data_IF_053471895285
#
_entry.id   IF_053471895285
#
_cell.length_a   1.000
_cell.length_b   1.000
_cell.length_c   1.000
_cell.angle_alpha   90.00
_cell.angle_beta   90.00
_cell.angle_gamma   90.00
#
_symmetry.space_group_name_H-M   'P 1'
#
loop_
_entity.id
_entity.type
_entity.pdbx_description
1 polymer ?
#
# COMPACT_ATOMS: atom_id res chain seq x y z
N UNK A 1 -5.43 -7.75 -28.17
CA UNK A 1 -4.17 -7.93 -26.90
C UNK A 1 -4.13 -6.33 -27.28
N UNK A 2 -4.71 -5.58 -26.02
CA UNK A 2 -4.23 -4.47 -25.92
C UNK A 2 -2.77 -4.38 -24.66
N UNK A 3 -1.73 -4.30 -25.49
CA UNK A 3 -0.61 -4.14 -24.59
C UNK A 3 -0.54 -2.49 -24.12
N UNK A 4 -0.82 -2.73 -22.50
CA UNK A 4 -0.71 -1.41 -21.80
C UNK A 4 1.06 -1.65 -21.66
N UNK A 5 1.22 -0.45 -22.16
CA UNK A 5 2.39 0.65 -22.48
C UNK A 5 3.40 0.32 -20.85
N UNK A 6 4.52 -0.07 -20.86
CA UNK A 6 4.78 0.12 -19.32
C UNK A 6 5.21 1.84 -19.07
N UNK A 7 4.61 2.16 -17.87
CA UNK A 7 4.10 3.47 -18.02
C UNK A 7 5.49 4.29 -18.06
N UNK A 8 4.77 5.69 -18.41
CA UNK A 8 6.62 6.63 -18.45
C UNK A 8 7.03 6.90 -16.47
N UNK A 9 8.34 7.19 -16.87
CA UNK A 9 8.70 6.95 -15.72
C UNK A 9 7.67 8.11 -14.76
N UNK A 10 7.25 8.04 -13.34
CA UNK A 10 6.75 9.10 -12.83
C UNK A 10 7.72 9.88 -11.97
N UNK A 11 7.02 11.07 -12.43
CA UNK A 11 8.21 12.17 -12.06
C UNK A 11 7.37 13.10 -10.40
N UNK A 12 8.52 13.78 -9.65
CA UNK A 12 8.61 14.01 -8.38
C UNK A 12 8.73 15.61 -8.03
N UNK A 13 8.38 16.54 -7.82
CA UNK A 13 8.98 17.56 -7.37
C UNK A 13 9.60 17.89 -6.52
N UNK A 14 10.06 18.99 -6.46
CA UNK A 14 11.08 19.09 -4.85
C UNK A 14 11.17 18.21 -3.70
N UNK A 15 9.48 18.50 -3.55
CA UNK A 15 9.04 17.71 -2.21
C UNK A 15 9.05 16.53 -2.37
N UNK A 16 9.60 15.82 -3.50
CA UNK A 16 9.16 14.38 -3.58
C UNK A 16 7.86 13.73 -4.02
N UNK A 17 6.41 14.71 -3.91
CA UNK A 17 5.60 14.47 -4.57
C UNK A 17 5.15 14.27 -5.85
N UNK A 18 4.33 12.83 -6.35
CA UNK A 18 4.09 12.20 -7.34
C UNK A 18 3.78 13.31 -8.25
N UNK A 19 4.00 13.89 -9.32
CA UNK A 19 3.47 14.64 -10.37
C UNK A 19 2.19 13.76 -11.44
N UNK A 20 1.57 14.72 -11.67
CA UNK A 20 0.47 14.22 -13.44
C UNK A 20 -0.17 13.54 -12.42
N UNK A 21 -1.10 12.23 -13.29
CA UNK A 21 -2.40 11.66 -12.68
C UNK A 21 -1.89 10.54 -12.29
N UNK A 22 -2.31 10.21 -10.94
CA UNK A 22 -2.17 8.87 -10.09
C UNK A 22 -2.72 8.18 -10.25
N UNK A 23 -3.34 7.32 -10.57
CA UNK A 23 -4.22 6.18 -10.74
C UNK A 23 -3.94 4.70 -10.32
N UNK A 24 -4.88 4.25 -9.45
CA UNK A 24 -4.52 2.89 -8.82
C UNK A 24 -5.02 1.77 -9.84
N UNK A 25 -4.28 0.28 -9.93
CA UNK A 25 -5.03 -0.74 -11.02
C UNK A 25 -5.80 -0.94 -10.46
N UNK A 26 -7.07 -1.99 -11.01
CA UNK A 26 -8.12 -2.73 -10.72
C UNK A 26 -7.36 -3.86 -9.30
N UNK A 27 -8.44 -4.03 -8.92
CA UNK A 27 -8.21 -4.46 -7.11
C UNK A 27 -6.91 -5.94 -7.68
N UNK A 28 -7.47 -6.38 -8.92
CA UNK A 28 -6.47 -7.68 -8.83
C UNK A 28 -5.29 -7.95 -9.20
N UNK A 29 -4.78 -6.59 -9.16
CA UNK A 29 -3.22 -6.23 -9.42
C UNK A 29 -2.41 -5.48 -8.32
N UNK A 30 -3.21 -5.40 -7.54
CA UNK A 30 -1.96 -4.56 -5.98
C UNK A 30 -3.20 -5.02 -4.96
N UNK A 31 -1.96 -4.97 -3.90
CA UNK A 31 -2.60 -5.17 -2.52
C UNK A 31 -3.32 -3.71 -2.71
N UNK A 32 -4.62 -3.74 -2.18
CA UNK A 32 -5.10 -2.83 -1.52
C UNK A 32 -5.87 -1.84 -0.14
N UNK A 33 -5.37 -1.35 0.81
CA UNK A 33 -5.79 -0.52 1.57
C UNK A 33 -6.52 0.68 1.82
N UNK A 34 -7.26 0.40 2.52
CA UNK A 34 -8.40 1.38 2.88
C UNK A 34 -8.24 2.23 4.68
N UNK A 35 -7.43 3.34 4.44
CA UNK A 35 -7.58 3.96 6.03
C UNK A 35 -8.88 4.91 6.08
N UNK A 36 -8.96 4.89 7.37
CA UNK A 36 -9.89 6.31 7.82
C UNK A 36 -8.83 7.69 7.46
N UNK A 37 -7.62 7.63 7.17
CA UNK A 37 -6.50 8.57 7.66
C UNK A 37 -6.98 9.60 6.25
N UNK A 38 -7.71 10.95 5.86
CA UNK A 38 -7.91 11.57 4.51
C UNK A 38 -6.27 12.07 4.14
N UNK A 39 -5.17 12.14 4.61
CA UNK A 39 -3.93 12.88 4.41
C UNK A 39 -3.02 11.73 3.46
N UNK A 40 -2.28 12.13 2.47
CA UNK A 40 -1.42 11.21 1.89
C UNK A 40 -0.68 11.23 2.05
N UNK A 41 -0.34 11.39 3.70
CA UNK A 41 1.13 12.15 4.31
C UNK A 41 1.85 10.42 4.46
N UNK A 42 3.30 10.40 3.58
CA UNK A 42 4.47 9.21 3.63
C UNK A 42 5.11 9.57 4.47
N UNK A 43 5.27 8.84 5.64
CA UNK A 43 6.04 8.98 6.83
C UNK A 43 7.12 7.89 6.76
N UNK A 44 8.38 8.02 6.29
CA UNK A 44 9.50 6.92 6.46
C UNK A 44 9.90 6.69 8.01
N UNK A 45 9.67 7.10 8.89
CA UNK A 45 10.29 7.36 9.67
C UNK A 45 8.93 6.37 10.27
N UNK A 46 8.08 6.45 10.68
CA UNK A 46 7.17 5.53 11.24
C UNK A 46 6.53 4.57 10.57
N UNK A 47 6.92 4.13 9.11
CA UNK A 47 6.85 3.60 8.82
C UNK A 47 7.94 2.11 8.82
N UNK A 48 9.61 2.56 8.99
CA UNK A 48 10.61 1.99 8.95
C UNK A 48 10.92 1.92 10.30
N UNK A 49 9.77 2.21 11.68
CA UNK A 49 9.56 1.77 12.76
C UNK A 49 9.20 0.65 12.89
N UNK A 50 8.24 0.79 12.01
CA UNK A 50 7.20 -0.57 12.26
C UNK A 50 7.53 -1.59 11.27
N UNK A 51 8.31 -1.64 10.41
CA UNK A 51 9.17 -2.74 9.41
C UNK A 51 9.99 -3.24 10.19
N UNK A 52 11.09 -2.54 10.85
CA UNK A 52 11.72 -3.06 12.28
C UNK A 52 11.41 -3.77 12.95
N UNK A 53 10.39 -3.30 14.00
CA UNK A 53 9.52 -3.27 15.26
C UNK A 53 9.07 -5.19 15.04
N UNK A 54 8.01 -4.88 14.05
CA UNK A 54 7.02 -5.75 13.99
C UNK A 54 7.18 -7.30 12.67
N UNK A 55 8.06 -6.72 11.39
CA UNK A 55 7.72 -7.58 10.79
C UNK A 55 9.77 -7.48 10.72
N UNK A 56 10.76 -7.52 11.41
CA UNK A 56 12.15 -7.77 11.02
C UNK A 56 12.94 -7.51 9.48
N UNK A 57 11.91 -6.29 9.28
CA UNK A 57 12.46 -5.66 7.82
C UNK A 57 13.11 -4.52 8.24
N UNK A 58 13.61 -4.39 7.18
CA UNK A 58 14.87 -2.80 6.49
C UNK A 58 13.36 -2.25 5.64
N UNK A 59 13.27 -0.87 5.80
CA UNK A 59 12.22 -0.30 5.05
C UNK A 59 13.03 1.52 4.64
N UNK A 60 12.95 2.01 3.25
CA UNK A 60 13.51 2.85 3.22
C UNK A 60 12.80 3.59 1.99
N UNK A 61 12.76 4.74 1.76
CA UNK A 61 11.91 5.65 1.07
C UNK A 61 12.94 5.83 -0.12
N UNK A 62 12.66 5.51 -1.58
CA UNK A 62 13.85 6.00 -2.62
C UNK A 62 13.11 7.44 -3.17
N UNK A 63 12.27 8.15 -2.69
CA UNK A 63 11.79 9.68 -2.75
C UNK A 63 11.70 9.86 -1.16
N UNK A 64 12.56 10.85 -1.12
CA UNK A 64 12.73 11.52 0.06
C UNK A 64 11.01 12.60 0.08
N UNK A 65 10.64 12.69 1.24
CA UNK A 65 9.35 13.32 1.43
C UNK A 65 9.26 14.14 1.85
N UNK A 66 8.78 15.70 1.81
CA UNK A 66 8.50 16.93 2.34
C UNK A 66 7.26 17.32 2.59
N UNK A 67 6.63 18.05 4.18
CA UNK A 67 5.47 18.33 4.23
C UNK A 67 5.77 19.99 4.97
N UNK A 68 6.47 20.81 4.21
CA UNK A 68 6.87 21.95 4.86
C UNK A 68 5.57 22.94 5.36
N UNK A 69 4.55 22.96 4.94
CA UNK A 69 3.14 23.72 5.44
C UNK A 69 2.68 22.35 6.14
N UNK A 70 2.72 21.58 6.41
CA UNK A 70 1.96 20.52 7.00
C UNK A 70 0.53 20.19 5.62
N UNK A 71 1.10 20.64 4.58
CA UNK A 71 -0.10 20.37 3.77
C UNK A 71 0.55 18.82 2.75
N UNK A 72 -0.53 18.24 2.13
CA UNK A 72 -0.66 16.65 1.59
C UNK A 72 -1.16 17.02 0.49
N UNK A 73 -0.43 16.33 -0.70
CA UNK A 73 -0.92 16.21 -1.99
C UNK A 73 -2.20 15.44 -1.85
N UNK A 74 -3.26 15.89 -3.01
CA UNK A 74 -4.45 15.07 -3.08
C UNK A 74 -3.90 13.10 -3.55
N UNK A 75 -3.13 13.32 -3.91
CA UNK A 75 -2.80 11.65 -4.56
C UNK A 75 -1.65 11.84 -4.63
N UNK A 76 -0.10 10.70 -4.09
CA UNK A 76 0.90 10.69 -4.19
C UNK A 76 1.10 9.32 -4.40
N UNK A 77 2.53 8.90 -4.62
CA UNK A 77 3.14 7.78 -5.26
C UNK A 77 4.85 7.84 -4.29
N UNK A 78 5.14 6.32 -3.87
CA UNK A 78 6.66 6.39 -3.33
C UNK A 78 7.07 5.28 -3.98
N UNK A 79 8.41 5.07 -4.30
CA UNK A 79 9.28 3.82 -4.35
C UNK A 79 9.85 3.26 -3.31
N UNK A 80 9.23 1.87 -3.04
CA UNK A 80 9.80 1.43 -1.37
C UNK A 80 10.52 0.81 -1.22
N UNK A 81 12.12 0.68 -0.88
CA UNK A 81 13.26 -0.43 -0.76
C UNK A 81 12.81 -1.06 0.63
N UNK A 82 12.61 -2.48 0.26
CA UNK A 82 12.28 -3.57 1.38
C UNK A 82 13.10 -4.58 1.46
N UNK A 83 13.58 -4.80 2.82
CA UNK A 83 14.74 -5.93 2.60
C UNK A 83 14.12 -6.86 3.76
N UNK A 84 14.40 -8.04 4.25
CA UNK A 84 14.76 -8.19 5.74
C UNK A 84 16.48 -8.48 6.24
N UNK A 85 16.25 -7.93 7.44
CA UNK A 85 17.56 -6.95 7.61
C UNK A 85 18.72 -8.10 7.62
N UNK A 86 20.03 -6.41 6.90
CA UNK A 86 20.89 -7.25 6.24
C UNK A 86 20.98 -8.72 4.89
N UNK A 87 20.02 -8.27 4.23
CA UNK A 87 19.90 -9.07 3.13
C UNK A 87 19.50 -7.80 1.95
N UNK A 88 19.13 -8.42 0.42
CA UNK A 88 19.09 -7.37 -0.74
C UNK A 88 17.79 -6.53 -0.87
N UNK A 89 17.71 -5.56 -0.93
CA UNK A 89 16.11 -4.75 -1.01
C UNK A 89 15.60 -5.67 -2.32
N UNK A 90 14.09 -5.44 -2.03
CA UNK A 90 13.84 -5.16 -3.67
C UNK A 90 12.44 -3.96 -3.62
N UNK A 91 12.12 -3.33 -4.51
CA UNK A 91 11.42 -1.90 -4.79
C UNK A 91 10.39 -2.31 -5.14
N UNK A 92 9.60 -1.39 -4.35
CA UNK A 92 8.08 -2.07 -4.10
C UNK A 92 7.16 -0.08 -4.52
N UNK A 93 6.36 -0.03 -5.46
CA UNK A 93 5.69 1.00 -5.72
C UNK A 93 4.33 1.18 -5.06
N UNK A 94 4.14 1.99 -4.01
CA UNK A 94 3.17 2.60 -3.41
C UNK A 94 2.67 3.46 -4.04
N UNK A 95 1.22 3.91 -3.70
CA UNK A 95 0.17 4.73 -4.44
C UNK A 95 -0.76 4.93 -3.69
N UNK A 96 -1.35 6.30 -3.18
CA UNK A 96 -2.30 6.68 -2.45
C UNK A 96 -3.58 7.64 -3.43
N UNK A 97 -4.67 7.59 -3.09
CA UNK A 97 -5.78 8.47 -3.94
C UNK A 97 -7.00 8.39 -2.84
N UNK A 98 -7.70 9.85 -3.01
CA UNK A 98 -8.64 10.07 -1.79
C UNK A 98 -10.04 8.48 -2.13
N UNK A 99 -10.63 8.19 -1.49
CA UNK A 99 -11.42 6.93 -1.52
C UNK A 99 -12.40 6.89 -3.24
N UNK A 100 -12.70 7.95 -2.90
CA UNK A 100 -13.97 8.57 -3.97
C UNK A 100 -13.28 8.14 -5.41
N UNK A 101 -12.39 8.60 -5.89
CA UNK A 101 -11.55 8.78 -7.03
C UNK A 101 -10.90 6.73 -7.17
N UNK A 102 -11.41 6.23 -6.24
CA UNK A 102 -11.00 4.25 -6.18
C UNK A 102 -12.48 4.18 -6.17
N UNK A 103 -13.48 3.85 -7.03
CA UNK A 103 -14.86 3.46 -7.06
C UNK A 103 -14.48 1.65 -6.61
N UNK A 104 -13.86 1.01 -7.96
CA UNK A 104 -13.21 -0.23 -8.09
C UNK A 104 -12.63 -1.07 -6.71
N UNK A 105 -11.58 -0.10 -5.92
CA UNK A 105 -11.53 -0.87 -4.69
C UNK A 105 -12.96 -0.55 -3.92
N UNK A 106 -13.48 0.24 -3.53
CA UNK A 106 -14.64 0.40 -2.66
C UNK A 106 -15.25 -0.38 -2.51
N UNK A 107 -15.73 -0.85 -4.06
CA UNK A 107 -16.36 -2.38 -4.03
C UNK A 107 -16.23 -3.50 -4.15
N UNK A 108 -14.93 -4.10 -4.64
CA UNK A 108 -14.53 -5.07 -4.29
C UNK A 108 -13.99 -5.08 -2.04
N UNK A 109 -13.59 -3.87 -1.48
CA UNK A 109 -13.60 -4.52 0.34
C UNK A 109 -15.23 -4.48 0.16
N UNK A 110 -16.17 -3.76 0.09
CA UNK A 110 -17.35 -3.67 0.42
C UNK A 110 -18.09 -5.69 -0.05
N UNK A 111 -17.46 -6.12 -1.01
CA UNK A 111 -17.76 -7.12 -1.26
C UNK A 111 -17.20 -8.18 -0.61
N UNK A 112 -15.65 -8.26 -0.32
CA UNK A 112 -15.03 -9.04 1.06
C UNK A 112 -15.20 -8.68 2.29
N UNK A 113 -15.55 -7.23 2.47
CA UNK A 113 -16.28 -7.59 4.01
C UNK A 113 -17.71 -8.25 4.45
N UNK A 114 -18.09 -8.43 3.34
CA UNK A 114 -19.87 -9.28 2.95
C UNK A 114 -19.66 -10.70 3.14
N UNK A 115 -18.13 -11.04 2.09
CA UNK A 115 -17.94 -12.42 2.11
C UNK A 115 -17.61 -13.03 3.98
N UNK A 116 -16.87 -11.84 4.30
CA UNK A 116 -16.34 -12.72 5.78
C UNK A 116 -17.56 -12.42 7.14
N UNK A 117 -18.94 -11.75 6.37
CA UNK A 117 -20.15 -11.36 7.47
C UNK A 117 -19.62 -10.27 8.16
N UNK A 118 -19.13 -9.49 7.87
CA UNK A 118 -18.89 -8.29 8.68
C UNK A 118 -18.12 -7.50 9.79
N UNK A 119 -17.18 -8.87 9.97
CA UNK A 119 -16.42 -8.78 11.41
C UNK A 119 -15.22 -7.87 11.95
N UNK A 120 -16.63 -6.83 11.81
CA UNK A 120 -15.81 -5.41 12.15
C UNK A 120 -15.41 -4.18 11.16
N UNK A 121 -14.83 -5.42 10.11
CA UNK A 121 -14.08 -4.36 9.08
C UNK A 121 -15.40 -3.86 8.19
N UNK A 122 -16.47 -3.68 8.59
CA UNK A 122 -17.58 -3.07 7.97
C UNK A 122 -17.65 -1.40 8.70
N UNK A 123 -17.69 -1.48 9.68
CA UNK A 123 -17.36 -0.04 10.44
C UNK A 123 -16.02 0.02 9.95
N UNK A 124 -14.87 -0.29 9.22
CA UNK A 124 -13.53 0.06 8.88
C UNK A 124 -13.99 0.90 7.75
N UNK A 125 -14.66 -0.10 6.85
CA UNK A 125 -14.94 0.06 5.37
C UNK A 125 -15.61 1.85 5.40
N UNK A 126 -16.54 1.37 6.31
CA UNK A 126 -17.84 2.66 6.36
C UNK A 126 -17.19 4.11 6.79
N UNK A 127 -16.44 4.69 7.25
CA UNK A 127 -15.06 4.89 7.29
C UNK A 127 -13.79 5.66 6.41
N UNK A 128 -13.67 4.78 5.82
CA UNK A 128 -12.51 4.59 5.33
C UNK A 128 -12.96 6.43 4.14
N UNK A 129 -11.69 6.86 4.06
CA UNK A 129 -11.70 8.04 3.59
C UNK A 129 -10.25 7.98 2.26
N UNK A 130 -9.40 7.11 2.12
CA UNK A 130 -7.95 7.02 1.38
C UNK A 130 -7.69 5.34 1.14
N UNK A 131 -7.68 5.61 -0.30
CA UNK A 131 -7.32 3.81 -0.69
C UNK A 131 -5.60 4.04 -1.02
N UNK A 132 -4.81 3.04 -0.48
CA UNK A 132 -3.88 2.82 -0.84
C UNK A 132 -3.87 2.24 -1.52
N UNK A 133 -2.27 1.60 -2.47
CA UNK A 133 -1.97 0.53 -3.49
C UNK A 133 -0.96 0.09 -3.25
N UNK A 134 -0.04 -1.35 -3.24
CA UNK A 134 1.07 -1.32 -2.94
C UNK A 134 0.70 -2.01 -4.68
N UNK A 135 2.13 -1.90 -5.07
CA UNK A 135 2.04 -2.98 -6.87
C UNK A 135 2.35 -4.20 -6.64
N UNK A 136 2.19 -4.96 -7.56
CA UNK A 136 2.38 -6.73 -7.94
C UNK A 136 2.78 -6.15 -9.23
N UNK A 137 3.64 -6.95 -10.13
CA UNK A 137 5.34 -7.68 -9.11
C UNK A 137 6.24 -5.87 -8.51
N UNK A 138 7.44 -6.49 -7.74
CA UNK A 138 8.08 -5.32 -7.65
C UNK A 138 8.43 -4.74 -8.62
N UNK A 139 9.21 -3.82 -8.59
CA UNK A 139 9.34 -2.77 -9.44
C UNK A 139 11.23 -3.11 -9.67
N UNK A 140 11.59 -3.52 -9.00
CA UNK A 140 12.99 -4.10 -9.20
C UNK A 140 13.15 -5.03 -7.58
N UNK A 141 14.50 -6.10 -8.11
CA UNK A 141 14.97 -6.81 -6.90
C UNK A 141 14.38 -8.40 -7.48
N UNK A 142 14.19 -9.24 -6.00
CA UNK A 142 14.03 -10.84 -6.37
C UNK A 142 13.02 -11.24 -5.76
N UNK A 143 12.71 -10.78 -4.34
CA UNK A 143 11.27 -11.27 -3.29
C UNK A 143 10.91 -10.27 -3.98
N UNK A 144 9.66 -11.64 -4.29
CA UNK A 144 8.37 -11.85 -4.94
C UNK A 144 7.33 -11.66 -3.41
N UNK A 145 8.08 -11.78 -1.93
CA UNK A 145 6.99 -11.42 -0.79
C UNK A 145 7.14 -10.02 -0.62
N UNK A 146 7.97 -8.94 -0.91
CA UNK A 146 8.38 -7.76 -0.72
C UNK A 146 7.16 -6.64 -0.98
N UNK A 147 5.92 -7.39 -1.75
CA UNK A 147 4.49 -6.25 -1.54
C UNK A 147 3.87 -6.49 -0.61
N UNK A 148 3.69 -7.82 -0.57
CA UNK A 148 2.89 -8.21 0.66
C UNK A 148 3.84 -7.80 2.74
N UNK A 149 4.91 -7.57 2.49
CA UNK A 149 5.80 -7.03 3.21
C UNK A 149 5.34 -5.51 3.62
N UNK A 150 5.75 -4.68 2.56
CA UNK A 150 4.98 -3.45 2.68
C UNK A 150 3.65 -3.10 2.72
N UNK A 151 2.56 -4.18 2.46
CA UNK A 151 1.56 -4.19 2.71
C UNK A 151 0.92 -4.61 4.04
N UNK A 152 1.82 -5.14 4.75
CA UNK A 152 1.14 -5.88 6.48
C UNK A 152 2.12 -4.92 7.08
N UNK A 153 3.26 -4.20 6.58
CA UNK A 153 4.05 -2.70 7.62
C UNK A 153 2.53 -1.27 7.42
N UNK A 154 2.22 -1.33 6.02
CA UNK A 154 1.09 -0.67 6.09
C UNK A 154 -0.12 -0.46 6.85
N UNK A 155 -1.13 -1.44 6.51
CA UNK A 155 -1.92 -2.24 7.15
C UNK A 155 -1.25 -2.03 8.83
N UNK A 156 -0.27 -2.07 9.18
CA UNK A 156 -0.01 -1.93 10.78
C UNK A 156 0.04 -0.01 11.06
N UNK A 157 0.38 0.33 10.00
CA UNK A 157 1.02 1.93 10.13
C UNK A 157 -0.77 2.67 10.09
N UNK A 158 -1.60 2.55 9.28
CA UNK A 158 -2.52 3.08 9.12
C UNK A 158 -3.86 2.33 9.21
N UNK A 159 -3.69 1.11 10.36
CA UNK A 159 -4.95 0.66 10.91
C UNK A 159 -6.18 0.20 9.77
N UNK A 160 -5.50 -0.48 9.01
CA UNK A 160 -6.21 -0.28 7.24
C UNK A 160 -6.76 -2.13 7.18
N UNK A 161 -7.89 -2.24 6.37
CA UNK A 161 -8.09 -3.46 6.08
C UNK A 161 -7.11 -3.60 5.26
N UNK A 162 -7.08 -4.79 4.54
CA UNK A 162 -6.49 -5.22 3.14
C UNK A 162 -7.21 -5.98 2.20
N UNK A 163 -7.18 -5.59 1.73
CA UNK A 163 -7.55 -6.30 0.08
C UNK A 163 -6.66 -6.79 -0.94
N UNK A 164 -7.10 -8.35 -0.33
CA UNK A 164 -5.47 -8.72 -1.40
C UNK A 164 -6.01 -8.90 -2.91
N UNK A 165 -4.94 -9.00 -3.94
CA UNK A 165 -5.10 -8.92 -5.25
C UNK A 165 -5.91 -10.80 -5.73
N UNK A 166 -7.07 -10.57 -6.51
CA UNK A 166 -7.77 -11.91 -7.19
C UNK A 166 -8.13 -12.67 -6.01
N UNK A 167 -8.44 -12.22 -4.36
CA UNK A 167 -8.90 -13.02 -3.47
C UNK A 167 -10.29 -12.33 -3.09
N UNK A 168 -11.27 -13.05 -2.71
CA UNK A 168 -12.45 -12.97 -2.60
C UNK A 168 -12.84 -11.96 -0.47
N UNK A 169 -11.63 -12.49 -0.22
CA UNK A 169 -12.10 -12.01 1.70
C UNK A 169 -11.04 -10.96 1.84
N UNK A 170 -11.10 -9.92 2.64
CA UNK A 170 -10.30 -9.35 3.05
C UNK A 170 -9.79 -9.63 4.64
N UNK A 171 -8.66 -8.73 5.44
CA UNK A 171 -7.82 -9.22 6.23
C UNK A 171 -7.37 -8.27 7.07
N UNK A 172 -7.16 -7.65 8.34
CA UNK A 172 -6.05 -6.93 8.58
C UNK A 172 -4.47 -7.14 8.89
N UNK A 173 -3.67 -6.59 9.47
CA UNK A 173 -2.73 -6.70 9.55
C UNK A 173 -2.22 -8.29 10.08
N UNK A 174 -3.12 -9.02 11.04
CA UNK A 174 -3.16 -10.25 12.04
C UNK A 174 -2.80 -11.03 10.29
N UNK A 175 -3.52 -10.88 9.60
CA UNK A 175 -4.05 -11.88 8.45
C UNK A 175 -2.82 -11.62 7.36
N UNK A 176 -2.18 -10.08 7.23
CA UNK A 176 -1.46 -10.21 6.31
C UNK A 176 0.18 -10.69 6.81
N UNK A 177 0.40 -10.59 8.92
CA UNK A 177 1.39 -11.59 9.11
C UNK A 177 1.22 -12.79 8.81
N UNK A 178 0.39 -13.65 9.32
CA UNK A 178 -0.13 -15.44 8.57
C UNK A 178 0.24 -15.53 7.82
N UNK A 179 0.39 -14.49 6.61
CA UNK A 179 0.30 -14.92 5.19
C UNK A 179 2.35 -14.93 4.98
N UNK A 180 2.99 -13.82 5.75
CA UNK A 180 3.74 -13.75 5.43
C UNK A 180 4.86 -14.99 6.20
N UNK A 181 4.31 -15.44 7.22
CA UNK A 181 4.81 -16.16 8.52
C UNK A 181 4.79 -17.96 7.09
N UNK A 182 3.83 -17.90 6.56
CA UNK A 182 3.85 -19.21 5.76
C UNK A 182 4.39 -19.31 4.63
N UNK A 183 4.88 -17.66 3.99
CA UNK A 183 5.75 -17.39 2.92
C UNK A 183 7.15 -18.01 3.29
N UNK A 184 7.51 -17.84 4.59
CA UNK A 184 8.97 -18.18 5.57
C UNK A 184 9.27 -17.04 5.61
N UNK A 185 8.78 -15.76 5.83
CA UNK A 185 9.10 -14.06 6.19
C UNK A 185 9.33 -14.50 7.51
#
# INVERSE_FOLDING_TARGET
>A
MIIVAAGAPMEFDVNGWAEGRIELAPPGQGWSLLSPEPEARIDEHRWAHQARVFFGAELTLAQKKAYPSGATPMADAVEVDVARSGGAPSRVLVLTVPLDRAPLLRAAAAAGVRAIGGRGFDALIARARRAWQVREPPVAGGDARAPLVVTAILAAVLLAPVVPPGEATIFGVKGARERLQRLGW
#
